data_IF_832083114997
#
_entry.id   IF_832083114997
#
_cell.length_a   1.000
_cell.length_b   1.000
_cell.length_c   1.000
_cell.angle_alpha   90.00
_cell.angle_beta   90.00
_cell.angle_gamma   90.00
#
_symmetry.space_group_name_H-M   'P 1'
#
loop_
_entity.id
_entity.type
_entity.pdbx_description
1 polymer ?
#
# COMPACT_ATOMS: atom_id res chain seq x y z
N UNK A 1 44.01 21.32 21.73
CA UNK A 1 43.16 20.80 22.94
C UNK A 1 42.01 20.10 22.17
N UNK A 2 42.35 18.34 22.50
CA UNK A 2 41.33 17.45 21.84
C UNK A 2 40.16 17.96 22.27
N UNK A 3 39.03 17.63 21.77
CA UNK A 3 37.59 18.37 22.62
C UNK A 3 37.39 15.65 22.11
N UNK A 4 37.15 16.54 23.91
CA UNK A 4 36.32 14.69 24.36
C UNK A 4 34.92 14.63 24.09
N UNK A 5 34.27 13.62 22.79
CA UNK A 5 32.99 13.40 22.95
C UNK A 5 32.48 12.14 24.02
N UNK A 6 31.94 12.25 25.08
CA UNK A 6 31.40 11.69 26.26
C UNK A 6 30.12 10.94 24.90
N UNK A 7 30.24 9.80 24.71
CA UNK A 7 28.85 8.53 24.22
C UNK A 7 28.57 8.14 24.88
N UNK A 8 27.34 9.27 25.68
CA UNK A 8 26.47 8.10 26.25
C UNK A 8 25.48 7.23 25.92
N UNK A 9 26.23 5.80 26.28
CA UNK A 9 25.29 4.78 25.98
C UNK A 9 24.41 4.73 26.63
N UNK A 10 22.86 4.99 26.29
CA UNK A 10 21.48 4.67 27.24
C UNK A 10 21.70 3.27 27.08
N UNK A 11 21.73 2.76 28.08
CA UNK A 11 21.51 1.19 28.68
C UNK A 11 19.75 0.63 28.36
N UNK A 12 19.78 0.23 27.29
CA UNK A 12 18.56 -0.84 26.88
C UNK A 12 18.57 -1.72 27.60
N UNK A 13 17.81 -1.78 29.10
CA UNK A 13 17.16 -3.07 29.53
C UNK A 13 15.96 -3.96 28.40
N UNK A 14 17.19 -4.30 28.50
CA UNK A 14 16.58 -6.11 27.46
C UNK A 14 15.87 -6.41 28.64
N UNK A 15 14.59 -6.97 28.66
CA UNK A 15 13.79 -8.28 29.66
C UNK A 15 14.27 -9.32 29.45
N UNK A 16 14.87 -10.09 30.62
CA UNK A 16 15.52 -11.52 29.77
C UNK A 16 14.38 -12.45 29.05
N UNK A 17 14.58 -13.06 28.21
CA UNK A 17 13.79 -14.18 27.29
C UNK A 17 13.88 -15.10 27.98
N UNK A 18 14.68 -15.92 29.40
CA UNK A 18 14.36 -17.07 30.03
C UNK A 18 13.06 -16.41 30.77
N UNK A 19 12.58 -15.56 31.75
CA UNK A 19 11.47 -15.54 32.62
C UNK A 19 10.22 -16.02 31.80
N UNK A 20 9.96 -16.09 30.47
CA UNK A 20 8.80 -16.19 29.99
C UNK A 20 8.40 -17.80 29.88
N UNK A 21 8.98 -18.91 30.68
CA UNK A 21 8.75 -20.17 30.71
C UNK A 21 7.84 -19.87 31.89
N UNK A 22 6.63 -19.80 31.42
CA UNK A 22 5.03 -19.71 32.09
C UNK A 22 4.03 -18.96 31.47
N UNK A 23 2.99 -19.55 31.63
CA UNK A 23 1.65 -19.35 30.73
C UNK A 23 1.36 -17.96 30.02
N UNK A 24 1.48 -17.47 29.15
CA UNK A 24 1.57 -16.11 28.39
C UNK A 24 0.20 -15.59 28.66
N UNK A 25 -0.26 -15.10 29.67
CA UNK A 25 -1.09 -14.31 30.42
C UNK A 25 -1.10 -12.57 29.82
N UNK A 26 -1.34 -12.69 28.47
CA UNK A 26 -1.48 -11.12 28.05
C UNK A 26 -2.53 -10.12 28.56
N UNK A 27 -2.25 -9.42 28.84
CA UNK A 27 -3.92 -8.45 29.16
C UNK A 27 -3.76 -7.59 28.41
N UNK A 28 -4.40 -7.08 27.53
CA UNK A 28 -4.96 -6.04 26.98
C UNK A 28 -5.48 -4.87 27.13
N UNK A 29 -4.93 -3.57 27.29
CA UNK A 29 -5.97 -2.38 27.93
C UNK A 29 -6.40 -1.73 26.58
N UNK A 30 -7.73 -1.85 26.75
CA UNK A 30 -9.00 -1.05 25.99
C UNK A 30 -8.35 0.59 26.22
N UNK A 31 -7.67 1.75 25.58
CA UNK A 31 -7.70 3.19 25.27
C UNK A 31 -8.78 3.85 25.28
N UNK A 32 -9.63 3.40 24.31
CA UNK A 32 -10.55 4.26 23.83
C UNK A 32 -11.41 3.36 22.59
N UNK A 33 -12.65 3.97 22.52
CA UNK A 33 -13.95 3.30 21.61
C UNK A 33 -14.28 3.61 20.25
N UNK A 34 -14.34 2.77 19.23
CA UNK A 34 -14.98 3.91 17.85
C UNK A 34 -16.17 3.90 18.10
N UNK A 35 -16.93 5.11 17.56
CA UNK A 35 -18.22 5.55 17.56
C UNK A 35 -18.04 5.55 14.95
N UNK A 36 -19.02 4.72 14.67
CA UNK A 36 -19.46 4.92 13.78
C UNK A 36 -20.89 4.66 13.47
N UNK A 37 -21.02 4.58 12.29
CA UNK A 37 -22.49 4.35 11.72
C UNK A 37 -23.09 3.06 11.58
N UNK A 38 -21.83 2.09 11.61
CA UNK A 38 -21.80 0.68 11.34
C UNK A 38 -21.93 -0.19 12.46
N UNK A 39 -23.21 -0.34 13.10
CA UNK A 39 -23.46 -1.46 14.07
C UNK A 39 -23.23 -2.78 14.03
N UNK A 40 -23.49 -3.28 12.83
CA UNK A 40 -22.78 -4.68 12.50
C UNK A 40 -21.72 -4.96 11.53
N UNK A 41 -21.28 -5.95 11.51
CA UNK A 41 -19.70 -5.88 10.30
C UNK A 41 -20.25 -6.15 9.19
N UNK A 42 -19.51 -5.34 7.69
CA UNK A 42 -19.98 -5.37 6.90
C UNK A 42 -18.38 -5.43 5.98
N UNK A 43 -18.53 -5.07 4.67
CA UNK A 43 -17.63 -4.71 3.43
C UNK A 43 -16.81 -4.04 4.51
N UNK A 44 -15.10 -4.46 4.20
CA UNK A 44 -14.45 -3.36 5.01
C UNK A 44 -14.38 -1.95 3.95
N UNK A 45 -14.21 -2.51 2.67
CA UNK A 45 -14.39 -1.27 1.61
C UNK A 45 -15.92 -0.08 1.92
N UNK A 46 -16.41 -0.55 2.28
CA UNK A 46 -18.52 0.43 2.56
C UNK A 46 -17.58 1.00 4.16
N UNK A 47 -16.53 0.69 5.00
CA UNK A 47 -16.71 1.26 6.34
C UNK A 47 -15.27 2.21 6.32
N UNK A 48 -14.54 1.67 5.32
CA UNK A 48 -13.05 2.92 4.74
C UNK A 48 -13.48 3.72 4.34
N UNK A 49 -14.60 3.91 3.48
CA UNK A 49 -15.50 4.74 2.80
C UNK A 49 -16.19 5.91 3.72
N UNK A 50 -16.43 5.81 5.27
CA UNK A 50 -17.30 6.44 5.94
C UNK A 50 -15.94 7.30 6.66
N UNK A 51 -16.70 8.33 7.74
CA UNK A 51 -15.83 8.70 8.49
C UNK A 51 -15.93 8.05 10.02
N UNK A 52 -15.27 7.95 10.65
CA UNK A 52 -15.33 7.34 11.86
C UNK A 52 -14.82 8.93 13.08
N UNK A 53 -14.98 8.50 14.49
CA UNK A 53 -14.78 9.35 15.33
C UNK A 53 -13.94 7.72 16.52
N UNK A 54 -12.57 7.90 17.28
CA UNK A 54 -11.97 7.61 17.78
C UNK A 54 -12.31 8.39 19.14
N UNK A 55 -12.91 7.94 20.22
CA UNK A 55 -13.20 8.54 21.68
C UNK A 55 -12.44 7.95 23.05
N UNK A 56 -10.87 8.66 22.53
CA UNK A 56 -10.13 7.96 23.80
C UNK A 56 -10.63 8.36 25.50
N UNK A 57 -10.38 7.21 26.16
CA UNK A 57 -10.68 7.41 27.56
C UNK A 57 -9.61 8.25 28.09
N UNK A 58 -10.82 9.15 29.31
CA UNK A 58 -9.84 10.13 30.13
C UNK A 58 -8.87 9.99 30.28
N UNK A 59 -8.23 8.75 30.97
CA UNK A 59 -6.80 8.78 31.36
C UNK A 59 -5.69 8.52 30.55
N UNK A 60 -6.18 7.91 29.30
CA UNK A 60 -5.44 8.12 27.95
C UNK A 60 -5.16 9.51 27.38
N UNK A 61 -6.02 10.69 27.92
CA UNK A 61 -5.92 11.87 26.93
C UNK A 61 -4.52 12.45 26.46
N UNK A 62 -4.14 12.67 27.41
CA UNK A 62 -2.35 13.04 27.12
C UNK A 62 -1.39 12.50 26.70
N UNK A 63 -1.91 11.25 26.10
CA UNK A 63 -0.74 10.21 25.21
C UNK A 63 -1.34 10.74 23.62
N UNK A 64 -2.72 12.07 23.43
CA UNK A 64 -3.10 12.21 22.16
C UNK A 64 -1.84 13.64 21.70
N UNK A 65 -1.06 14.26 22.84
CA UNK A 65 0.16 15.41 22.67
C UNK A 65 0.59 15.51 21.49
N UNK A 66 0.03 16.43 20.26
CA UNK A 66 1.18 16.63 19.05
C UNK A 66 0.74 15.60 18.13
N UNK A 67 -0.86 14.77 18.21
CA UNK A 67 -0.69 13.79 17.37
C UNK A 67 -1.61 14.56 15.65
N UNK A 68 -1.63 15.63 16.18
CA UNK A 68 -2.26 16.76 15.11
C UNK A 68 -1.20 16.87 14.63
N UNK A 69 0.16 16.55 14.57
CA UNK A 69 1.47 17.09 13.73
C UNK A 69 1.45 16.08 12.78
N UNK A 70 0.89 14.30 12.43
CA UNK A 70 0.27 13.51 11.83
C UNK A 70 -0.67 13.25 11.09
N UNK A 71 -0.47 13.46 9.62
CA UNK A 71 -1.67 13.44 8.77
C UNK A 71 -2.51 11.44 9.15
N UNK A 72 -1.55 11.01 8.68
CA UNK A 72 -1.95 8.99 9.16
C UNK A 72 -1.52 8.75 10.70
N UNK A 73 -2.22 7.96 11.07
CA UNK A 73 -2.47 7.10 12.04
C UNK A 73 -2.05 5.56 12.13
N UNK A 74 -2.00 4.68 12.54
CA UNK A 74 -1.70 3.76 12.56
C UNK A 74 -2.79 3.19 13.56
N UNK A 75 -3.54 2.50 13.97
CA UNK A 75 -4.72 2.35 14.67
C UNK A 75 -4.99 0.62 14.86
N UNK A 76 -4.46 0.31 15.96
CA UNK A 76 -4.97 -1.05 16.39
C UNK A 76 -5.84 -1.21 17.80
N UNK A 77 -6.95 -2.05 16.88
CA UNK A 77 -8.32 -2.37 17.55
C UNK A 77 -8.56 -3.93 18.07
N UNK A 78 -9.61 -4.31 18.75
CA UNK A 78 -10.01 -5.68 19.14
C UNK A 78 -11.35 -5.91 18.29
N UNK A 79 -11.64 -6.91 17.59
CA UNK A 79 -12.62 -7.23 16.73
C UNK A 79 -13.07 -7.85 17.66
N UNK A 80 -14.80 -7.23 18.72
CA UNK A 80 -14.81 -7.53 19.64
C UNK A 80 -16.02 -8.24 19.52
N UNK A 81 -16.67 -8.50 18.37
CA UNK A 81 -17.43 -9.18 18.07
C UNK A 81 -17.16 -10.73 16.98
N UNK A 82 -15.92 -10.92 16.82
CA UNK A 82 -15.00 -11.86 16.02
C UNK A 82 -15.10 -13.55 17.30
N UNK A 83 -15.56 -14.29 16.99
CA UNK A 83 -15.35 -15.82 17.63
C UNK A 83 -15.10 -16.36 16.99
N UNK A 84 -14.12 -17.43 17.55
CA UNK A 84 -13.27 -18.16 17.12
C UNK A 84 -12.87 -18.36 15.94
N UNK A 85 -12.06 -19.50 15.18
CA UNK A 85 -10.97 -19.65 14.43
C UNK A 85 -10.71 -20.30 13.38
N UNK A 86 -10.28 -20.65 12.54
CA UNK A 86 -10.01 -21.72 11.76
C UNK A 86 -8.61 -21.66 11.27
N UNK A 87 -7.79 -22.17 11.38
CA UNK A 87 -6.38 -22.05 10.88
C UNK A 87 -5.99 -22.47 9.00
N UNK A 88 -7.11 -22.79 8.12
CA UNK A 88 -6.99 -23.10 6.82
C UNK A 88 -8.87 -22.89 6.90
N UNK A 89 -9.01 -21.68 5.46
CA UNK A 89 -10.25 -22.14 4.93
C UNK A 89 -10.52 -21.63 3.79
N UNK A 90 -11.26 -22.37 2.83
CA UNK A 90 -11.72 -21.57 1.53
C UNK A 90 -12.32 -20.28 1.59
N UNK A 91 -11.72 -19.11 1.14
CA UNK A 91 -11.94 -18.24 0.67
C UNK A 91 -13.31 -17.79 -0.19
N UNK A 92 -14.15 -16.77 -0.08
CA UNK A 92 -14.80 -16.58 -1.50
C UNK A 92 -14.69 -17.07 -2.93
N UNK A 93 -13.39 -16.46 -2.80
CA UNK A 93 -12.48 -16.54 -4.33
C UNK A 93 -10.91 -17.63 -3.77
N UNK A 94 -10.73 -18.01 -4.86
CA UNK A 94 -9.39 -18.60 -4.49
C UNK A 94 -9.13 -20.35 -4.15
N UNK A 95 -8.08 -20.46 -3.88
CA UNK A 95 -7.52 -21.98 -3.55
C UNK A 95 -7.55 -21.67 -1.96
N UNK A 96 -7.63 -22.54 -1.02
CA UNK A 96 -7.62 -22.68 0.46
C UNK A 96 -5.96 -21.78 0.81
N UNK A 97 -6.27 -21.43 1.86
CA UNK A 97 -4.84 -20.88 2.33
C UNK A 97 -4.97 -20.50 3.52
N UNK A 98 -3.96 -20.26 4.52
CA UNK A 98 -3.89 -20.22 5.88
C UNK A 98 -4.34 -18.87 6.66
N UNK A 99 -5.09 -18.62 7.97
CA UNK A 99 -5.43 -18.02 8.27
C UNK A 99 -4.41 -16.13 8.36
N UNK A 100 -2.70 -16.85 8.67
CA UNK A 100 -2.28 -15.61 9.08
C UNK A 100 -1.98 -15.09 7.22
N UNK A 101 -1.71 -15.79 6.12
CA UNK A 101 -2.07 -14.78 4.57
C UNK A 101 -3.09 -14.51 4.60
N UNK A 102 -4.26 -14.36 5.28
CA UNK A 102 -5.74 -13.23 5.38
C UNK A 102 -5.28 -12.05 5.99
N UNK A 103 -6.49 -11.32 6.10
CA UNK A 103 -6.97 -10.41 6.97
C UNK A 103 -8.29 -10.41 7.42
N UNK A 104 -8.58 -12.30 7.68
CA UNK A 104 -10.06 -12.40 8.38
C UNK A 104 -9.72 -11.78 9.98
N UNK A 105 -10.80 -11.47 10.46
CA UNK A 105 -11.07 -10.60 11.88
C UNK A 105 -11.25 -12.16 12.64
N UNK A 106 -11.24 -13.51 12.36
CA UNK A 106 -11.40 -14.65 13.37
C UNK A 106 -9.80 -14.63 13.30
N UNK A 107 -9.40 -14.47 14.04
CA UNK A 107 -7.82 -15.11 14.82
C UNK A 107 -7.62 -15.44 16.06
N UNK A 108 -6.58 -16.07 16.54
CA UNK A 108 -6.40 -16.44 17.97
C UNK A 108 -5.99 -15.01 18.81
N UNK A 109 -5.50 -14.20 18.61
CA UNK A 109 -5.36 -12.52 18.41
C UNK A 109 -6.33 -11.80 17.60
N UNK A 110 -7.52 -11.73 18.13
CA UNK A 110 -8.59 -10.77 16.90
C UNK A 110 -8.51 -9.23 17.63
N UNK A 111 -7.40 -8.75 16.69
CA UNK A 111 -6.33 -7.92 16.79
C UNK A 111 -6.76 -7.26 14.68
N UNK A 112 -6.83 -5.88 15.03
CA UNK A 112 -7.33 -5.08 13.35
C UNK A 112 -6.12 -4.14 13.49
N UNK A 113 -5.67 -3.67 12.60
CA UNK A 113 -4.85 -3.01 11.94
C UNK A 113 -5.15 -1.68 10.84
N UNK A 114 -5.03 -0.63 11.43
CA UNK A 114 -5.41 0.40 9.78
C UNK A 114 -5.13 1.24 9.97
N UNK A 115 -4.56 1.67 8.95
CA UNK A 115 -3.97 3.13 8.62
C UNK A 115 -5.16 4.23 8.31
N UNK A 116 -5.42 5.51 9.17
CA UNK A 116 -6.43 5.97 8.53
C UNK A 116 -5.88 7.05 8.89
N UNK A 117 -6.40 7.94 7.93
CA UNK A 117 -6.00 9.89 7.81
C UNK A 117 -6.66 10.20 8.92
N UNK A 118 -6.01 11.17 9.90
CA UNK A 118 -6.69 12.12 10.91
C UNK A 118 -7.39 13.54 9.93
N UNK A 119 -8.59 13.09 10.44
CA UNK A 119 -9.14 14.53 9.78
C UNK A 119 -9.20 16.08 10.82
N UNK A 120 -9.62 15.60 12.07
CA UNK A 120 -9.58 16.54 13.33
C UNK A 120 -9.48 16.21 14.59
N UNK A 121 -8.74 16.77 15.26
CA UNK A 121 -9.04 16.02 16.71
C UNK A 121 -10.24 17.68 17.65
N UNK A 122 -10.69 16.50 18.18
CA UNK A 122 -11.52 17.60 19.68
C UNK A 122 -11.22 16.81 21.12
N UNK A 123 -10.71 17.50 21.98
CA UNK A 123 -10.33 16.94 23.02
C UNK A 123 -9.78 15.33 23.30
N UNK A 124 -10.84 14.72 23.34
CA UNK A 124 -10.35 13.35 23.28
C UNK A 124 -10.78 12.87 21.90
N UNK A 125 -11.01 13.33 21.30
CA UNK A 125 -11.49 12.64 19.85
C UNK A 125 -11.01 12.96 18.72
N UNK A 126 -11.11 11.95 18.07
CA UNK A 126 -10.47 11.95 16.82
C UNK A 126 -11.23 11.45 15.87
N UNK A 127 -11.23 12.63 14.85
CA UNK A 127 -11.88 12.35 13.33
C UNK A 127 -11.49 11.99 12.30
N UNK A 128 -11.38 10.61 11.99
CA UNK A 128 -10.89 9.90 11.10
C UNK A 128 -11.63 9.76 9.74
N UNK A 129 -10.81 8.87 8.82
CA UNK A 129 -11.25 8.19 7.25
C UNK A 129 -10.42 7.14 7.20
N UNK A 130 -11.21 5.85 6.46
CA UNK A 130 -10.28 5.03 6.28
C UNK A 130 -10.30 3.72 7.79
N UNK A 131 -11.20 4.02 8.09
CA UNK A 131 -10.94 2.65 9.55
C UNK A 131 -12.27 2.35 8.76
N UNK A 132 -11.76 0.59 9.27
CA UNK A 132 -13.00 -0.91 8.73
C UNK A 132 -13.44 -1.07 10.52
N UNK A 133 -13.72 -0.47 11.47
CA UNK A 133 -14.19 -1.21 12.71
C UNK A 133 -15.77 -0.60 12.96
N UNK A 134 -16.67 -1.13 13.39
CA UNK A 134 -17.70 -1.22 13.45
C UNK A 134 -18.02 -0.10 14.98
N UNK A 135 -18.94 0.08 15.06
CA UNK A 135 -19.76 1.07 16.43
C UNK A 135 -19.00 0.28 17.79
N UNK A 136 -18.80 0.59 18.88
CA UNK A 136 -18.31 0.40 19.93
C UNK A 136 -16.86 -0.65 19.91
N UNK A 137 -16.17 -0.76 18.80
CA UNK A 137 -14.93 -1.14 18.72
C UNK A 137 -14.30 -0.86 19.19
N UNK A 138 -13.35 -1.86 20.85
CA UNK A 138 -12.34 -1.41 21.58
C UNK A 138 -11.05 -1.04 20.69
N UNK A 139 -10.68 0.16 21.39
CA UNK A 139 -9.09 0.88 20.50
C UNK A 139 -7.73 0.13 21.32
N UNK A 140 -7.13 -0.19 20.88
CA UNK A 140 -5.92 -1.21 21.83
C UNK A 140 -4.68 0.41 21.71
N UNK A 141 -4.32 0.31 20.70
CA UNK A 141 -3.10 1.23 20.69
C UNK A 141 -3.14 2.19 19.15
N UNK A 142 -2.49 3.36 19.30
CA UNK A 142 -2.86 3.94 18.22
C UNK A 142 -1.19 4.70 18.25
N UNK A 143 -0.72 5.06 16.86
CA UNK A 143 0.76 5.27 16.60
C UNK A 143 0.25 6.18 15.54
N UNK A 144 1.58 7.16 15.54
CA UNK A 144 2.00 7.76 14.28
C UNK A 144 2.47 7.10 13.21
N UNK A 145 1.77 7.29 12.22
CA UNK A 145 2.19 7.05 11.06
C UNK A 145 3.61 7.31 9.85
N UNK A 146 4.68 6.32 9.87
CA UNK A 146 5.76 6.36 9.17
C UNK A 146 6.33 5.86 8.61
N UNK A 147 5.99 6.61 6.93
CA UNK A 147 6.62 5.50 5.81
C UNK A 147 8.04 4.90 5.53
N UNK A 148 8.58 5.32 6.83
CA UNK A 148 10.07 4.16 6.91
C UNK A 148 9.72 3.31 7.91
N UNK A 149 9.01 2.99 8.65
CA UNK A 149 8.56 2.33 9.85
C UNK A 149 7.41 1.45 9.23
N UNK A 150 6.29 1.83 8.65
CA UNK A 150 5.43 1.15 8.03
C UNK A 150 5.35 0.78 6.80
N UNK A 151 5.76 1.43 5.94
CA UNK A 151 6.72 0.78 4.41
C UNK A 151 7.13 -0.60 4.75
N UNK A 152 7.38 -1.36 4.04
CA UNK A 152 8.26 -2.38 3.56
C UNK A 152 9.68 -1.83 3.94
N UNK A 153 10.58 -2.25 4.61
CA UNK A 153 12.27 -1.78 4.42
C UNK A 153 12.53 -1.89 3.21
N UNK A 154 12.90 -0.62 2.74
CA UNK A 154 13.48 -0.07 1.01
C UNK A 154 13.71 -1.49 0.77
N UNK A 155 13.20 -1.72 -0.50
CA UNK A 155 13.36 -3.53 -1.03
C UNK A 155 14.75 -3.17 -1.72
N UNK A 156 15.37 -4.49 -1.84
CA UNK A 156 16.42 -4.72 -2.50
C UNK A 156 16.58 -4.08 -3.91
N UNK A 157 17.55 -3.52 -4.20
CA UNK A 157 17.67 -2.78 -5.60
C UNK A 157 17.42 -3.51 -7.02
N UNK A 158 16.67 -4.96 -6.79
CA UNK A 158 16.51 -5.91 -7.96
C UNK A 158 14.91 -5.89 -7.21
N UNK A 159 13.92 -5.35 -6.71
CA UNK A 159 12.66 -5.72 -6.10
C UNK A 159 12.02 -4.18 -6.35
N UNK A 160 12.22 -2.99 -7.09
CA UNK A 160 11.99 -2.38 -7.02
C UNK A 160 10.77 -2.39 -8.64
N UNK A 161 10.92 -3.33 -9.60
CA UNK A 161 10.41 -3.70 -10.92
C UNK A 161 9.72 -5.01 -10.60
N UNK A 162 10.27 -5.69 -9.73
CA UNK A 162 9.25 -7.09 -9.24
C UNK A 162 7.70 -6.86 -8.65
N UNK A 163 7.77 -5.65 -8.10
CA UNK A 163 6.76 -5.43 -7.49
C UNK A 163 5.49 -4.61 -8.59
N UNK A 164 6.20 -3.89 -9.97
CA UNK A 164 5.15 -3.96 -10.86
C UNK A 164 4.92 -4.46 -11.93
N UNK A 165 6.06 -5.29 -12.40
CA UNK A 165 5.83 -6.74 -12.66
C UNK A 165 4.51 -7.75 -12.09
N UNK A 166 4.28 -8.23 -10.83
CA UNK A 166 3.38 -8.42 -10.43
C UNK A 166 2.15 -7.35 -10.43
N UNK A 167 1.78 -6.23 -10.41
CA UNK A 167 0.54 -5.55 -10.88
C UNK A 167 0.53 -5.80 -12.15
N UNK A 168 1.72 -6.07 -13.23
CA UNK A 168 1.40 -5.96 -14.83
C UNK A 168 1.07 -7.36 -15.29
N UNK A 169 1.49 -8.69 -14.26
CA UNK A 169 0.46 -9.96 -14.70
C UNK A 169 -0.57 -9.94 -13.85
N UNK A 170 -1.00 -9.94 -12.84
CA UNK A 170 -2.24 -9.55 -12.07
C UNK A 170 -3.22 -8.52 -12.82
N UNK A 171 -3.04 -8.10 -13.77
CA UNK A 171 -3.98 -7.42 -14.48
C UNK A 171 -4.53 -6.08 -13.30
N UNK A 172 -3.52 -5.44 -12.39
CA UNK A 172 -4.15 -4.61 -11.57
C UNK A 172 -3.98 -3.10 -11.89
N UNK A 173 -4.80 -2.77 -12.87
CA UNK A 173 -4.88 -1.33 -13.56
C UNK A 173 -4.92 -0.29 -12.90
N UNK A 174 -5.80 -0.44 -11.31
CA UNK A 174 -5.77 0.57 -10.38
C UNK A 174 -4.03 0.51 -9.84
N UNK A 175 -3.70 0.07 -9.69
CA UNK A 175 -2.41 -0.21 -8.63
C UNK A 175 -1.03 0.19 -9.37
N UNK A 176 -1.03 0.06 -10.81
CA UNK A 176 -0.26 0.56 -11.88
C UNK A 176 -0.94 2.35 -11.98
N UNK A 177 -1.59 2.66 -12.45
CA UNK A 177 -2.70 4.14 -12.81
C UNK A 177 -1.57 4.27 -11.37
N UNK A 178 -2.00 3.96 -10.02
CA UNK A 178 -1.44 5.03 -9.09
C UNK A 178 -0.22 4.82 -8.85
N UNK A 179 0.74 3.97 -9.19
CA UNK A 179 1.96 4.52 -9.48
C UNK A 179 2.38 5.13 -9.89
N UNK A 180 2.24 5.17 -11.65
CA UNK A 180 2.26 6.13 -12.71
C UNK A 180 2.04 7.32 -12.15
N UNK A 181 0.96 7.53 -11.64
CA UNK A 181 0.56 8.98 -11.35
C UNK A 181 1.44 9.61 -10.06
N UNK A 182 1.89 8.73 -8.85
CA UNK A 182 3.58 9.00 -8.12
C UNK A 182 4.41 9.37 -8.91
N UNK A 183 4.88 8.80 -10.27
CA UNK A 183 5.92 9.44 -10.99
C UNK A 183 5.15 11.07 -12.07
N UNK A 184 4.12 10.79 -12.21
CA UNK A 184 3.41 11.76 -13.24
C UNK A 184 3.39 13.00 -12.13
N UNK A 185 2.75 12.87 -11.25
CA UNK A 185 2.38 14.04 -9.90
C UNK A 185 0.78 14.46 -10.14
N UNK A 186 0.04 13.42 -11.01
CA UNK A 186 -1.23 13.91 -10.92
C UNK A 186 -2.19 12.30 -11.73
N UNK A 187 -3.43 12.60 -11.64
CA UNK A 187 -4.31 11.65 -12.52
C UNK A 187 -4.69 12.29 -13.85
N UNK A 188 -4.35 11.74 -15.31
CA UNK A 188 -5.11 12.01 -16.26
C UNK A 188 -5.62 10.92 -17.31
N UNK A 189 -6.54 11.44 -18.30
CA UNK A 189 -6.76 10.30 -19.14
C UNK A 189 -5.49 10.07 -20.33
N UNK A 190 -4.51 10.54 -20.50
CA UNK A 190 -3.40 10.53 -21.47
C UNK A 190 -2.86 9.53 -20.56
N UNK A 191 -2.25 9.90 -19.05
CA UNK A 191 -1.60 8.78 -18.42
C UNK A 191 -2.18 7.58 -18.22
N UNK A 192 -3.35 7.50 -17.91
CA UNK A 192 -4.22 6.32 -17.93
C UNK A 192 -3.95 5.03 -19.22
N UNK A 193 -4.20 6.37 -19.90
CA UNK A 193 -4.21 5.78 -21.71
C UNK A 193 -2.44 5.10 -21.89
N UNK A 194 -1.65 5.61 -21.60
CA UNK A 194 -0.13 5.24 -21.76
C UNK A 194 0.08 4.04 -20.44
N UNK A 195 -0.87 3.86 -19.64
CA UNK A 195 -0.64 2.65 -18.49
C UNK A 195 -0.81 1.59 -18.98
N UNK A 196 -2.41 1.68 -19.43
CA UNK A 196 -3.14 0.52 -20.10
C UNK A 196 -2.20 -0.11 -21.30
N UNK A 197 -1.80 0.55 -22.22
CA UNK A 197 -1.11 0.46 -23.52
C UNK A 197 -0.02 -0.59 -23.14
N UNK A 198 0.93 0.32 -22.13
CA UNK A 198 2.25 -0.56 -21.93
C UNK A 198 2.11 -2.01 -20.91
N UNK A 199 0.93 -1.65 -20.20
CA UNK A 199 0.58 -2.73 -19.15
C UNK A 199 0.60 -4.17 -20.26
N UNK A 200 -0.52 -3.88 -21.10
CA UNK A 200 -0.78 -4.86 -22.49
C UNK A 200 0.19 -5.16 -23.74
N UNK A 201 1.08 -4.48 -23.58
CA UNK A 201 2.48 -4.69 -24.26
C UNK A 201 3.14 -6.13 -23.72
N UNK A 202 3.46 -5.25 -22.42
CA UNK A 202 4.92 -5.65 -21.68
C UNK A 202 4.17 -6.85 -20.97
N UNK A 203 2.85 -7.18 -20.52
CA UNK A 203 2.83 -8.72 -20.19
C UNK A 203 2.75 -9.76 -21.27
N UNK A 204 2.56 -9.48 -22.80
CA UNK A 204 2.73 -10.06 -23.71
C UNK A 204 4.02 -10.54 -24.26
N UNK A 205 5.27 -9.57 -23.55
CA UNK A 205 6.71 -9.67 -23.47
C UNK A 205 7.35 -10.23 -22.53
N UNK A 206 6.62 -10.89 -21.49
CA UNK A 206 6.99 -10.66 -19.94
C UNK A 206 7.04 -12.59 -20.09
N UNK A 207 8.16 -12.97 -20.81
CA UNK A 207 8.45 -14.87 -20.26
C UNK A 207 8.42 -15.36 -18.62
N UNK A 208 9.38 -14.13 -18.34
CA UNK A 208 9.36 -14.57 -16.91
C UNK A 208 9.56 -13.09 -15.99
N UNK A 209 9.24 -12.85 -14.67
CA UNK A 209 9.25 -11.16 -14.10
C UNK A 209 10.04 -10.56 -14.10
N UNK A 210 11.54 -11.00 -14.43
CA UNK A 210 12.71 -10.25 -14.25
C UNK A 210 13.32 -9.49 -15.53
N UNK A 211 12.73 -10.33 -16.61
CA UNK A 211 13.57 -10.13 -17.80
C UNK A 211 13.06 -9.08 -18.69
N UNK A 212 12.83 -7.53 -18.47
CA UNK A 212 12.51 -6.48 -18.93
C UNK A 212 13.86 -5.56 -19.79
N UNK A 213 15.14 -6.72 -19.77
CA UNK A 213 16.20 -5.88 -20.61
C UNK A 213 15.83 -5.94 -22.02
N UNK A 214 14.56 -5.92 -22.65
CA UNK A 214 14.71 -6.23 -24.40
C UNK A 214 12.80 -5.33 -24.56
N UNK A 215 12.56 -4.70 -24.04
CA UNK A 215 11.41 -3.52 -24.35
C UNK A 215 11.75 -2.51 -24.75
N UNK A 216 11.41 -2.25 -26.06
CA UNK A 216 12.03 -1.06 -26.70
C UNK A 216 10.70 -0.34 -26.96
N UNK A 217 10.77 1.06 -26.95
CA UNK A 217 9.10 2.08 -26.91
C UNK A 217 9.65 2.99 -27.85
N UNK A 218 9.01 2.87 -28.93
CA UNK A 218 8.88 4.55 -29.60
C UNK A 218 7.64 4.94 -29.83
N UNK A 219 7.21 6.24 -29.36
CA UNK A 219 6.43 6.90 -28.66
C UNK A 219 6.50 8.79 -30.06
N UNK A 220 5.21 8.71 -30.60
CA UNK A 220 5.20 9.23 -31.61
C UNK A 220 4.23 10.64 -31.34
N UNK A 221 4.67 10.99 -29.46
CA UNK A 221 3.37 11.95 -29.30
C UNK A 221 4.22 12.75 -27.85
N UNK A 222 4.43 14.13 -27.24
CA UNK A 222 5.10 14.46 -26.22
C UNK A 222 4.03 15.00 -25.14
N UNK A 223 3.28 13.96 -24.73
CA UNK A 223 2.23 14.53 -23.96
C UNK A 223 2.25 13.68 -22.90
N UNK A 224 1.26 13.41 -21.79
CA UNK A 224 1.30 12.21 -20.58
C UNK A 224 1.01 11.48 -20.76
N UNK A 225 1.08 10.95 -22.10
CA UNK A 225 0.82 9.56 -22.62
C UNK A 225 2.15 8.27 -22.76
N UNK A 226 3.35 9.43 -22.92
CA UNK A 226 4.90 8.79 -22.51
C UNK A 226 5.08 8.26 -21.45
N UNK A 227 4.68 9.06 -20.40
CA UNK A 227 4.59 9.23 -19.12
C UNK A 227 4.48 7.89 -18.59
N UNK A 228 3.12 7.51 -18.96
CA UNK A 228 2.60 6.17 -18.41
C UNK A 228 3.46 5.20 -19.54
N UNK A 229 3.66 5.26 -20.35
CA UNK A 229 4.43 4.48 -21.05
C UNK A 229 5.56 4.04 -20.07
N UNK A 230 6.96 5.06 -20.21
CA UNK A 230 7.71 5.08 -19.53
C UNK A 230 7.74 4.14 -18.36
N UNK A 231 6.94 4.62 -17.49
CA UNK A 231 6.70 4.12 -15.59
C UNK A 231 6.47 2.47 -16.26
N UNK A 232 5.42 2.07 -17.28
CA UNK A 232 5.14 1.17 -16.74
C UNK A 232 5.94 0.10 -17.97
N UNK A 233 6.46 0.19 -18.77
CA UNK A 233 7.72 -0.48 -20.01
C UNK A 233 8.59 -0.48 -19.43
N UNK A 234 9.12 0.40 -18.63
CA UNK A 234 10.63 0.85 -18.38
C UNK A 234 11.70 1.37 -19.14
N UNK A 235 11.31 1.70 -20.41
CA UNK A 235 11.83 2.24 -21.40
C UNK A 235 11.53 3.66 -21.20
N UNK A 236 13.14 4.10 -20.93
CA UNK A 236 13.47 5.32 -20.77
C UNK A 236 14.76 5.95 -21.20
N UNK A 237 14.75 7.48 -21.73
CA UNK A 237 15.81 7.72 -22.61
C UNK A 237 17.07 6.94 -21.80
N UNK A 238 17.22 7.51 -20.39
CA UNK A 238 18.13 6.63 -19.48
C UNK A 238 19.12 5.68 -19.96
N UNK A 239 17.80 4.02 -20.21
CA UNK A 239 18.37 3.30 -20.18
C UNK A 239 18.47 3.10 -22.00
N UNK A 240 18.48 3.85 -23.03
CA UNK A 240 18.06 3.78 -24.27
C UNK A 240 17.05 2.67 -24.92
N UNK A 241 16.04 2.73 -24.32
CA UNK A 241 15.02 2.07 -24.52
C UNK A 241 13.63 3.06 -24.86
N UNK A 242 13.79 4.16 -25.00
CA UNK A 242 12.74 4.97 -25.06
C UNK A 242 12.80 6.08 -26.51
N UNK A 243 12.51 5.66 -27.57
CA UNK A 243 12.48 6.94 -28.69
C UNK A 243 11.88 7.29 -29.21
N UNK A 244 11.91 8.73 -29.05
CA UNK A 244 10.68 9.53 -29.60
C UNK A 244 10.77 9.76 -31.03
N UNK A 245 9.49 10.33 -31.95
CA UNK A 245 9.40 10.38 -32.83
C UNK A 245 8.46 11.58 -33.39
N UNK A 246 8.58 13.06 -33.65
CA UNK A 246 7.86 14.09 -33.51
C UNK A 246 6.99 13.87 -34.59
N UNK A 247 5.74 13.38 -34.74
CA UNK A 247 5.04 13.00 -35.30
C UNK A 247 3.36 13.37 -35.07
N UNK A 248 2.89 14.02 -33.81
CA UNK A 248 2.12 14.24 -32.84
C UNK A 248 1.13 13.64 -33.39
N UNK A 249 1.53 12.47 -33.19
CA UNK A 249 0.13 11.67 -33.38
C UNK A 249 0.18 10.24 -31.70
N UNK A 250 -0.94 10.28 -30.86
CA UNK A 250 -0.64 9.74 -29.87
C UNK A 250 -0.72 7.91 -30.07
N UNK A 251 0.81 7.87 -30.28
CA UNK A 251 0.84 6.20 -30.96
C UNK A 251 2.18 5.66 -30.01
N UNK A 252 2.13 4.72 -29.98
CA UNK A 252 3.51 3.87 -29.37
C UNK A 252 3.64 2.61 -30.23
N UNK A 253 5.28 2.35 -30.22
CA UNK A 253 5.41 0.92 -30.77
C UNK A 253 5.93 0.70 -29.68
N UNK A 254 5.74 -0.89 -29.56
CA UNK A 254 6.41 -1.79 -28.43
C UNK A 254 7.27 -2.18 -29.18
N UNK A 255 8.81 -2.73 -29.22
CA UNK A 255 9.27 -3.60 -29.84
C UNK A 255 10.13 -4.59 -28.90
N UNK A 256 9.90 -5.89 -29.03
CA UNK A 256 10.93 -7.10 -28.62
C UNK A 256 12.12 -7.28 -29.51
N UNK A 257 13.34 -6.81 -28.52
CA UNK A 257 14.53 -7.07 -29.20
C UNK A 257 15.04 -8.49 -29.75
N UNK A 258 14.03 -9.67 -29.20
CA UNK A 258 14.24 -11.39 -29.43
C UNK A 258 13.45 -11.65 -30.22
N UNK A 259 12.08 -11.48 -30.17
CA UNK A 259 11.15 -11.90 -31.42
C UNK A 259 10.07 -11.04 -31.77
N UNK A 260 10.06 -10.66 -32.98
CA UNK A 260 9.60 -9.67 -33.83
C UNK A 260 7.54 -9.93 -33.63
N UNK A 261 7.70 -10.70 -33.48
CA UNK A 261 6.05 -11.71 -33.44
C UNK A 261 5.47 -11.03 -31.89
N UNK A 262 5.80 -10.32 -31.16
CA UNK A 262 5.56 -9.99 -30.19
C UNK A 262 5.11 -8.05 -30.12
N UNK A 263 5.76 -7.62 -30.54
CA UNK A 263 5.68 -6.02 -31.38
C UNK A 263 4.12 -5.79 -31.47
N UNK A 264 4.21 -4.70 -30.80
CA UNK A 264 2.70 -3.96 -30.82
C UNK A 264 2.61 -2.62 -30.78
N UNK A 265 1.63 -1.81 -31.45
CA UNK A 265 1.52 -1.31 -31.92
C UNK A 265 0.05 -0.62 -31.45
N UNK A 266 0.20 0.62 -30.55
CA UNK A 266 -1.38 1.12 -30.31
C UNK A 266 -1.10 2.78 -30.47
N UNK A 267 -2.50 2.88 -31.55
CA UNK A 267 -2.29 3.85 -32.01
C UNK A 267 -4.16 4.64 -31.43
N UNK A 268 -4.21 5.97 -30.38
CA UNK A 268 -5.09 6.54 -30.30
C UNK A 268 -6.12 6.79 -31.60
N UNK A 269 -7.28 6.42 -32.31
CA UNK A 269 -8.02 6.98 -32.82
C UNK A 269 -8.77 8.39 -32.42
N UNK A 270 -8.67 8.93 -33.07
CA UNK A 270 -9.05 10.44 -32.96
C UNK A 270 -10.88 10.03 -33.00
N UNK A 271 -11.56 10.46 -32.38
CA UNK A 271 -12.76 10.15 -32.40
C UNK A 271 -13.63 11.41 -32.95
#
# INVERSE_FOLDING_TARGET
>A
MPIEIEQRFFEINYYNYEDLKGELNMKITEIGQVRSEFKEPTSPTKMRNSKSVIEIKTEFIDGLKKIEDYKYLQVIFYFHKSTGYELVKKWHIGPKRGLFSSRSPRRPSPLGVTTVKLLKREGNKLYVAGLDAIDGTPVVDIKAYSELLDQPLRLEKDQARTRLNELIINNNQEGLLLKAAEFHGYYCPYLALGVLAAANAVKLMLEKPIDQEKVLAIVETKNCFSDGIQYVSGATFGNNKLIYKDKDQITVTFASQENSNLNRRYHLKKI
#
